data_IF_466683498613
#
_entry.id   IF_466683498613
#
_cell.length_a   1.000
_cell.length_b   1.000
_cell.length_c   1.000
_cell.angle_alpha   90.00
_cell.angle_beta   90.00
_cell.angle_gamma   90.00
#
_symmetry.space_group_name_H-M   'P 1'
#
loop_
_entity.id
_entity.type
_entity.pdbx_description
1 polymer ?
#
# COMPACT_ATOMS: atom_id res chain seq x y z
N UNK A 1 -13.10 3.10 7.37
CA UNK A 1 -11.82 2.21 7.84
C UNK A 1 -10.91 2.40 7.39
N UNK A 2 -9.99 3.03 8.26
CA UNK A 2 -8.98 3.36 8.18
C UNK A 2 -7.64 2.17 8.40
N UNK A 3 -6.74 1.26 7.22
CA UNK A 3 -6.50 0.71 7.63
C UNK A 3 -4.49 0.66 8.09
N UNK A 4 -4.91 1.41 9.07
CA UNK A 4 -3.98 1.46 9.98
C UNK A 4 -4.17 1.28 11.48
N UNK A 5 -5.06 0.30 11.44
CA UNK A 5 -5.46 -0.17 13.38
C UNK A 5 -5.28 -1.62 12.67
N UNK A 6 -4.25 -2.31 12.95
CA UNK A 6 -4.49 -3.93 12.75
C UNK A 6 -4.98 -4.23 13.93
N UNK A 7 -5.92 -5.14 13.69
CA UNK A 7 -6.89 -5.42 14.55
C UNK A 7 -5.93 -6.81 14.70
N UNK A 8 -5.49 -7.03 15.93
CA UNK A 8 -5.55 -8.46 16.37
C UNK A 8 -6.75 -9.25 16.65
N UNK A 9 -6.98 -10.64 16.01
CA UNK A 9 -8.23 -11.08 16.68
C UNK A 9 -8.13 -11.78 17.30
N UNK A 10 -8.57 -11.85 18.82
CA UNK A 10 -8.61 -12.33 19.94
C UNK A 10 -9.81 -12.70 20.47
N UNK A 11 -9.99 -14.22 21.83
CA UNK A 11 -11.37 -15.00 21.93
C UNK A 11 -10.58 -14.78 23.54
N UNK A 12 -11.84 -14.23 24.32
CA UNK A 12 -12.00 -14.38 25.55
C UNK A 12 -13.22 -15.08 25.88
N UNK A 13 -13.17 -15.34 27.04
CA UNK A 13 -14.49 -16.15 27.49
C UNK A 13 -15.91 -14.76 28.00
N UNK A 14 -16.92 -15.67 28.41
CA UNK A 14 -17.95 -14.22 28.48
C UNK A 14 -17.41 -13.53 29.80
N UNK A 15 -17.54 -12.27 29.38
CA UNK A 15 -17.31 -11.44 30.60
C UNK A 15 -15.92 -10.77 30.87
N UNK A 16 -14.90 -11.19 30.24
CA UNK A 16 -13.13 -11.06 29.73
C UNK A 16 -12.97 -10.31 29.14
N UNK A 17 -12.08 -9.16 28.95
CA UNK A 17 -11.75 -8.33 28.01
C UNK A 17 -10.29 -9.02 27.54
N UNK A 18 -10.17 -8.78 25.89
CA UNK A 18 -9.06 -9.02 25.34
C UNK A 18 -8.70 -7.88 25.04
N UNK A 19 -7.11 -7.63 25.33
CA UNK A 19 -6.53 -7.13 25.93
C UNK A 19 -5.29 -6.57 23.87
N UNK A 20 -5.66 -6.31 23.16
CA UNK A 20 -4.44 -6.25 21.96
C UNK A 20 -3.79 -5.15 22.25
N UNK A 21 -2.46 -5.98 21.55
CA UNK A 21 -1.57 -4.64 21.86
C UNK A 21 -1.29 -3.89 20.64
N UNK A 22 -1.93 -2.33 20.50
CA UNK A 22 -2.10 -1.06 20.50
C UNK A 22 -0.72 -0.86 19.80
N UNK A 23 0.46 -1.70 19.36
CA UNK A 23 1.26 -0.38 18.96
C UNK A 23 1.39 0.47 18.37
N UNK A 24 1.75 2.10 19.13
CA UNK A 24 1.33 2.82 18.14
C UNK A 24 2.79 3.12 17.15
N UNK A 25 3.80 2.32 16.99
CA UNK A 25 4.48 1.98 16.12
C UNK A 25 3.99 2.44 14.27
N UNK A 26 4.70 3.22 14.10
CA UNK A 26 4.64 3.55 12.72
C UNK A 26 6.06 3.04 12.20
N UNK A 27 5.78 1.47 11.98
CA UNK A 27 6.75 0.82 11.48
C UNK A 27 6.53 1.61 9.92
N UNK A 28 7.70 1.23 8.93
CA UNK A 28 7.53 1.88 8.08
C UNK A 28 6.57 2.15 7.04
N UNK A 29 6.18 2.89 6.45
CA UNK A 29 5.33 2.90 5.46
C UNK A 29 5.36 3.01 4.21
N UNK A 30 4.70 1.76 3.44
CA UNK A 30 4.87 1.05 2.39
C UNK A 30 3.73 2.40 1.62
N UNK A 31 4.26 2.54 0.33
CA UNK A 31 3.22 2.63 -0.76
C UNK A 31 3.08 2.27 -1.75
N UNK A 32 1.35 2.02 -2.75
CA UNK A 32 2.08 1.10 -4.05
C UNK A 32 1.49 2.33 -5.06
N UNK A 33 2.19 2.34 -5.92
CA UNK A 33 2.04 2.80 -7.32
C UNK A 33 1.55 2.11 -8.81
N UNK A 34 0.83 2.07 -9.01
CA UNK A 34 0.10 0.96 -10.57
C UNK A 34 -0.54 2.03 -11.57
N UNK A 35 -0.46 1.99 -12.56
CA UNK A 35 -1.72 2.21 -13.85
C UNK A 35 -2.95 1.59 -13.65
N UNK A 36 -4.04 1.95 -14.41
CA UNK A 36 -4.97 1.58 -14.20
C UNK A 36 -5.93 1.57 -15.64
N UNK A 37 -5.76 -0.31 -15.78
CA UNK A 37 -6.48 -0.11 -17.63
C UNK A 37 -7.35 -1.10 -17.72
N UNK A 38 -8.59 -0.87 -18.07
CA UNK A 38 -9.53 -2.42 -18.85
C UNK A 38 -9.72 -2.94 -17.41
N UNK A 39 -9.79 -1.94 -16.05
CA UNK A 39 -10.51 -3.04 -14.95
C UNK A 39 -9.13 -3.68 -14.26
N UNK A 40 -7.70 -3.55 -14.95
CA UNK A 40 -6.37 -4.37 -14.72
C UNK A 40 -5.12 -3.59 -14.27
N UNK A 41 -4.77 -3.64 -13.09
CA UNK A 41 -3.55 -2.95 -12.51
C UNK A 41 -2.45 -3.36 -13.57
N UNK A 42 -1.71 -1.84 -14.20
CA UNK A 42 -0.52 -2.39 -14.75
C UNK A 42 0.83 -1.71 -14.34
N UNK A 43 1.93 -2.54 -14.18
CA UNK A 43 2.98 -1.00 -13.92
C UNK A 43 3.18 -1.14 -12.10
N UNK A 44 2.47 -2.67 -11.39
CA UNK A 44 2.35 -2.52 -9.88
C UNK A 44 3.99 -2.17 -9.43
N UNK A 45 4.11 -1.19 -8.54
CA UNK A 45 5.81 -1.02 -7.72
C UNK A 45 4.89 -0.79 -6.23
N UNK A 46 5.84 -1.21 -5.45
CA UNK A 46 6.08 -0.60 -3.97
C UNK A 46 7.13 0.28 -3.63
N UNK A 47 6.79 1.21 -2.60
CA UNK A 47 8.01 1.71 -2.19
C UNK A 47 7.77 2.19 -0.69
N UNK A 48 8.85 1.86 0.13
CA UNK A 48 9.00 2.68 1.28
C UNK A 48 9.21 3.87 1.70
N UNK A 49 8.39 4.32 2.63
CA UNK A 49 8.33 5.82 2.62
C UNK A 49 7.48 6.68 1.97
N UNK A 50 7.51 7.67 1.48
CA UNK A 50 6.52 8.47 0.46
C UNK A 50 7.21 8.16 -0.72
N UNK A 51 6.08 8.39 -1.52
CA UNK A 51 5.75 8.46 -3.16
C UNK A 51 5.96 10.09 -3.59
N UNK A 52 7.06 10.15 -3.19
CA UNK A 52 7.68 11.49 -3.99
C UNK A 52 7.58 11.88 -5.17
N UNK A 53 8.26 13.25 -6.21
CA UNK A 53 8.48 12.93 -7.49
C UNK A 53 9.52 12.57 -7.71
N UNK A 54 10.55 12.17 -7.36
CA UNK A 54 11.70 11.07 -7.81
C UNK A 54 11.36 9.69 -8.09
N UNK A 55 10.56 9.19 -6.82
CA UNK A 55 9.69 8.07 -7.21
C UNK A 55 8.70 8.00 -8.48
N UNK A 56 8.27 8.92 -8.51
CA UNK A 56 7.10 8.56 -9.47
C UNK A 56 7.58 8.85 -10.86
N UNK A 57 8.75 9.82 -11.21
CA UNK A 57 9.43 9.68 -12.14
C UNK A 57 10.27 8.49 -12.39
N UNK A 58 10.64 8.50 -11.74
CA UNK A 58 11.37 6.54 -12.12
C UNK A 58 10.64 5.70 -12.28
N UNK A 59 9.01 5.45 -11.56
CA UNK A 59 8.29 4.11 -11.85
C UNK A 59 7.46 5.06 -13.14
N UNK A 60 7.43 6.02 -13.66
CA UNK A 60 6.80 6.56 -14.86
C UNK A 60 7.78 5.79 -16.28
N UNK A 61 9.37 6.29 -16.08
CA UNK A 61 10.21 6.34 -16.78
C UNK A 61 10.50 4.71 -17.11
N UNK A 62 10.53 3.46 -15.72
CA UNK A 62 10.87 2.18 -15.31
C UNK A 62 9.91 1.09 -15.74
N UNK A 63 8.75 1.65 -15.07
CA UNK A 63 7.46 0.67 -15.38
C UNK A 63 6.62 0.84 -16.09
N UNK A 64 6.03 1.99 -16.29
CA UNK A 64 4.78 2.44 -17.24
C UNK A 64 5.45 2.88 -18.51
N UNK A 65 5.87 3.66 -18.83
CA UNK A 65 6.53 3.78 -19.93
C UNK A 65 6.85 2.88 -20.97
N UNK A 66 7.21 1.43 -20.77
CA UNK A 66 8.33 -0.09 -21.49
C UNK A 66 6.62 -0.13 -21.95
N UNK A 67 5.36 -0.14 -21.45
CA UNK A 67 4.21 -1.30 -21.33
C UNK A 67 3.04 -0.07 -21.96
N UNK A 68 3.32 1.09 -22.42
CA UNK A 68 2.35 1.68 -23.11
C UNK A 68 2.94 1.81 -24.67
N UNK A 69 1.69 1.93 -25.39
CA UNK A 69 1.51 2.03 -26.99
C UNK A 69 1.40 3.73 -27.12
N UNK A 70 2.02 3.93 -28.28
CA UNK A 70 1.63 5.20 -28.81
C UNK A 70 0.26 5.64 -29.28
N UNK A 71 -0.14 6.45 -28.50
CA UNK A 71 -1.32 7.22 -28.38
C UNK A 71 -2.40 6.42 -27.62
N UNK A 72 -1.87 5.99 -26.66
CA UNK A 72 -2.39 5.98 -25.25
C UNK A 72 -2.04 6.83 -23.93
#
# INVERSE_FOLDING_TARGET
MDERDDYEYGWSPAGERVYGLKSGRRQGRVNMIAGYRNGQLIAPFTVEGACNRTVFETWLESCLMPILQPGE
#
